data_IF_068664500966
#
_entry.id   IF_068664500966
#
_cell.length_a   1.000
_cell.length_b   1.000
_cell.length_c   1.000
_cell.angle_alpha   90.00
_cell.angle_beta   90.00
_cell.angle_gamma   90.00
#
_symmetry.space_group_name_H-M   'P 1'
#
loop_
_entity.id
_entity.type
_entity.pdbx_description
1 polymer ?
#
# COMPACT_ATOMS: atom_id res chain seq x y z
N UNK A 1 1.27 25.97 -5.02
CA UNK A 1 1.54 24.59 -5.58
C UNK A 1 2.17 23.88 -4.79
N UNK A 2 3.44 24.25 -4.79
CA UNK A 2 4.30 23.99 -3.70
C UNK A 2 4.32 23.14 -2.29
N UNK A 3 3.19 23.28 -1.67
CA UNK A 3 2.49 23.23 -0.29
C UNK A 3 1.33 21.92 -0.86
N UNK A 4 0.81 21.95 -2.03
CA UNK A 4 -0.06 21.01 -2.53
C UNK A 4 0.84 19.47 -2.79
N UNK A 5 1.94 19.79 -3.40
CA UNK A 5 2.53 18.71 -3.98
C UNK A 5 3.19 18.10 -3.00
N UNK A 6 3.78 19.11 -1.73
CA UNK A 6 4.24 18.59 -0.76
C UNK A 6 3.51 17.72 0.02
N UNK A 7 2.32 17.93 0.23
CA UNK A 7 0.82 16.97 0.55
C UNK A 7 0.85 15.79 0.33
N UNK A 8 0.46 15.85 -1.22
CA UNK A 8 0.45 14.74 -1.65
C UNK A 8 1.70 13.86 -1.92
N UNK A 9 2.91 14.13 -1.93
CA UNK A 9 3.56 13.22 -1.67
C UNK A 9 4.21 12.64 -0.05
N UNK A 10 3.90 13.23 0.83
CA UNK A 10 3.97 13.16 2.11
C UNK A 10 3.26 11.88 2.40
N UNK A 11 1.57 12.15 1.79
CA UNK A 11 0.59 11.24 1.81
C UNK A 11 0.20 10.18 0.73
N UNK A 12 1.73 9.88 0.25
CA UNK A 12 1.38 8.80 -0.72
C UNK A 12 0.68 7.53 -0.73
N UNK A 13 0.89 7.09 0.47
CA UNK A 13 0.01 5.73 0.87
C UNK A 13 -1.29 5.90 0.34
N UNK A 14 -2.28 7.33 0.64
CA UNK A 14 -3.17 7.21 0.26
C UNK A 14 -3.25 7.94 -0.69
N UNK A 15 -2.62 9.12 -1.51
CA UNK A 15 -2.43 9.36 -2.90
C UNK A 15 -2.70 8.07 -3.72
N UNK A 16 -1.81 7.03 -3.43
CA UNK A 16 -1.68 5.99 -4.32
C UNK A 16 -2.75 5.55 -4.66
N UNK A 17 -3.72 4.90 -3.27
CA UNK A 17 -4.45 4.32 -2.84
C UNK A 17 -5.94 4.89 -3.59
N UNK A 18 -6.05 6.43 -3.26
CA UNK A 18 -7.19 6.72 -4.21
C UNK A 18 -7.28 7.48 -6.00
N UNK A 19 -5.79 6.99 -6.04
CA UNK A 19 -5.44 6.95 -7.98
C UNK A 19 -5.57 5.71 -8.21
N UNK A 20 -5.68 4.10 -7.37
CA UNK A 20 -6.10 3.30 -7.66
C UNK A 20 -7.57 3.35 -7.91
N UNK A 21 -8.41 3.87 -6.98
CA UNK A 21 -9.66 4.01 -7.02
C UNK A 21 -10.48 4.46 -8.09
N UNK A 22 -10.11 5.57 -8.43
CA UNK A 22 -10.19 6.18 -9.67
C UNK A 22 -10.14 5.35 -10.96
N UNK A 23 -8.77 5.08 -11.22
CA UNK A 23 -8.52 4.11 -12.23
C UNK A 23 -9.37 2.96 -11.92
N UNK A 24 -9.91 2.16 -10.77
CA UNK A 24 -10.94 0.92 -10.99
C UNK A 24 -11.85 1.50 -11.30
N UNK A 25 -13.21 2.58 -11.08
CA UNK A 25 -14.29 3.49 -10.86
C UNK A 25 -14.07 3.78 -12.80
N UNK A 26 -13.08 4.57 -13.14
CA UNK A 26 -13.42 4.65 -14.87
C UNK A 26 -13.48 3.51 -15.48
N UNK A 27 -12.79 2.44 -15.20
CA UNK A 27 -12.25 0.73 -16.29
C UNK A 27 -14.15 0.44 -15.77
N UNK A 28 -14.53 0.69 -14.40
CA UNK A 28 -16.32 -0.41 -14.28
C UNK A 28 -17.02 0.56 -15.56
N UNK A 29 -17.20 1.76 -14.97
CA UNK A 29 -17.90 2.82 -15.82
C UNK A 29 -18.24 2.72 -17.41
N UNK A 30 -16.73 2.09 -18.27
CA UNK A 30 -16.46 2.18 -19.20
C UNK A 30 -16.81 0.63 -19.46
N UNK A 31 -17.07 -0.23 -18.67
CA UNK A 31 -18.07 -1.24 -18.86
C UNK A 31 -18.97 -1.53 -18.45
N UNK A 32 -19.50 -0.71 -17.94
CA UNK A 32 -20.81 -0.98 -17.19
C UNK A 32 -22.21 -1.44 -17.60
N UNK A 33 -22.29 -1.80 -18.87
CA UNK A 33 -22.97 -2.82 -19.56
C UNK A 33 -22.78 -4.17 -19.29
N UNK A 34 -21.56 -4.82 -19.16
CA UNK A 34 -20.71 -6.14 -18.92
C UNK A 34 -20.51 -6.25 -17.58
N UNK A 35 -20.94 -5.42 -16.04
CA UNK A 35 -20.50 -6.06 -14.99
C UNK A 35 -20.88 -7.07 -14.55
N UNK A 36 -20.12 -7.84 -13.90
CA UNK A 36 -19.85 -9.14 -13.41
C UNK A 36 -19.14 -8.78 -12.15
N UNK A 37 -19.33 -9.65 -10.94
CA UNK A 37 -19.40 -9.67 -9.54
C UNK A 37 -17.70 -9.60 -9.88
N UNK A 38 -16.94 -11.23 -9.99
CA UNK A 38 -15.76 -11.21 -10.61
C UNK A 38 -15.03 -10.36 -10.96
N UNK A 39 -15.46 -9.86 -12.59
CA UNK A 39 -15.03 -8.32 -12.77
C UNK A 39 -15.02 -7.18 -11.97
N UNK A 40 -15.67 -6.75 -11.49
CA UNK A 40 -15.77 -5.75 -10.25
C UNK A 40 -14.69 -5.98 -9.31
N UNK A 41 -14.45 -7.04 -8.72
CA UNK A 41 -13.56 -7.26 -7.46
C UNK A 41 -12.17 -7.52 -8.02
N UNK A 42 -11.69 -8.08 -9.40
CA UNK A 42 -11.00 -8.07 -10.18
C UNK A 42 -9.84 -6.85 -10.60
N UNK A 43 -11.00 -5.99 -11.10
CA UNK A 43 -10.83 -4.43 -11.35
C UNK A 43 -10.17 -3.46 -10.05
N UNK A 44 -11.10 -3.73 -9.04
CA UNK A 44 -10.59 -3.40 -7.72
C UNK A 44 -9.17 -3.91 -7.43
N UNK A 45 -9.08 -4.83 -7.40
CA UNK A 45 -7.73 -5.85 -6.96
C UNK A 45 -6.45 -5.48 -7.50
N UNK A 46 -6.54 -5.55 -9.15
CA UNK A 46 -5.60 -4.97 -10.50
C UNK A 46 -4.79 -4.10 -9.99
N UNK A 47 -5.88 -2.86 -9.78
CA UNK A 47 -5.48 -1.47 -9.65
C UNK A 47 -5.14 -0.86 -8.44
N UNK A 48 -5.44 -1.50 -7.55
CA UNK A 48 -4.91 -1.68 -5.89
C UNK A 48 -3.65 -2.23 -5.49
N UNK A 49 -3.67 -3.26 -6.49
CA UNK A 49 -2.01 -4.20 -6.49
C UNK A 49 -0.88 -3.02 -7.14
N UNK A 50 -1.56 -2.54 -8.64
CA UNK A 50 -0.54 -1.63 -9.17
C UNK A 50 -0.35 -0.55 -8.41
N UNK A 51 -1.30 0.51 -7.68
CA UNK A 51 -1.31 1.12 -7.38
C UNK A 51 -0.35 1.54 -5.89
N UNK A 52 -1.47 1.00 -4.74
CA UNK A 52 -1.36 0.63 -3.52
C UNK A 52 -0.19 0.00 -3.05
N UNK A 53 0.10 -1.30 -3.64
CA UNK A 53 1.34 -1.77 -3.55
C UNK A 53 2.53 -1.57 -4.67
N UNK A 54 2.34 -1.75 -5.66
CA UNK A 54 3.59 -1.72 -6.75
C UNK A 54 3.76 -0.33 -6.20
N UNK A 55 3.36 0.78 -6.60
CA UNK A 55 3.63 2.19 -6.88
C UNK A 55 4.29 2.71 -5.52
N UNK A 56 3.01 2.34 -4.80
CA UNK A 56 3.71 2.97 -3.14
C UNK A 56 4.61 2.22 -2.47
N UNK A 57 5.19 1.53 -2.14
CA UNK A 57 6.13 0.72 -2.09
C UNK A 57 7.32 0.85 -2.77
N UNK A 58 7.20 1.38 -4.60
CA UNK A 58 8.59 1.46 -5.13
C UNK A 58 8.71 3.05 -4.99
N UNK A 59 8.06 3.97 -4.43
CA UNK A 59 7.95 5.34 -3.75
C UNK A 59 8.68 5.36 -2.65
N UNK A 60 8.35 4.02 -1.51
CA UNK A 60 8.48 4.09 -0.36
C UNK A 60 10.20 3.58 -0.42
N UNK A 61 10.93 2.66 -1.22
CA UNK A 61 11.90 2.14 -1.42
C UNK A 61 12.66 3.75 -1.77
N UNK A 62 12.57 4.04 -2.90
CA UNK A 62 13.37 5.81 -3.24
C UNK A 62 13.37 6.41 -1.88
N UNK A 63 12.20 6.89 -1.32
CA UNK A 63 12.55 7.76 0.31
C UNK A 63 13.33 7.43 1.11
N UNK A 64 13.41 5.34 1.23
CA UNK A 64 14.20 5.29 2.58
C UNK A 64 15.13 4.81 1.93
N UNK A 65 16.02 4.54 0.41
CA UNK A 65 17.73 4.06 0.35
C UNK A 65 18.33 6.13 -0.57
N UNK A 66 17.14 6.72 -1.18
CA UNK A 66 17.84 7.73 -1.72
C UNK A 66 17.58 8.95 -1.04
N UNK A 67 16.51 8.94 -0.35
CA UNK A 67 16.15 10.09 0.56
C UNK A 67 15.87 9.96 2.38
N UNK A 68 16.87 8.94 2.34
CA UNK A 68 16.68 8.47 3.84
C UNK A 68 16.55 9.31 5.20
N UNK A 69 17.76 10.41 5.03
CA UNK A 69 17.70 11.47 6.05
C UNK A 69 16.11 12.13 6.27
N UNK A 70 15.70 12.54 4.86
CA UNK A 70 14.18 13.18 5.07
C UNK A 70 13.02 12.10 5.45
N UNK A 71 13.20 10.82 4.92
CA UNK A 71 12.28 9.81 5.46
C UNK A 71 12.42 9.95 7.31
N UNK A 72 13.85 9.69 7.56
CA UNK A 72 13.67 9.56 8.67
C UNK A 72 13.16 10.95 9.59
N UNK A 73 13.52 11.84 9.34
CA UNK A 73 12.99 13.09 9.59
C UNK A 73 11.50 13.61 9.60
N UNK A 74 10.92 13.01 8.75
CA UNK A 74 9.56 12.94 7.96
C UNK A 74 8.70 12.26 9.30
N UNK A 75 9.26 11.00 9.59
CA UNK A 75 8.66 9.90 10.77
C UNK A 75 9.22 10.36 12.10
N UNK A 76 9.60 11.53 12.42
CA UNK A 76 10.37 12.05 13.42
C UNK A 76 11.34 10.95 14.48
N UNK A 77 12.16 9.96 13.34
CA UNK A 77 12.98 8.86 14.24
C UNK A 77 14.63 9.71 13.81
N UNK A 78 15.69 9.06 14.46
CA UNK A 78 17.13 9.35 14.01
C UNK A 78 17.28 8.68 12.38
N UNK A 79 18.20 9.14 11.81
CA UNK A 79 18.40 8.52 10.62
C UNK A 79 19.82 7.33 10.85
N UNK A 80 19.63 6.10 10.15
CA UNK A 80 20.22 5.07 10.56
C UNK A 80 20.41 3.96 9.37
N UNK A 81 21.57 3.45 9.31
CA UNK A 81 21.99 2.23 8.57
C UNK A 81 20.39 1.56 7.99
N UNK A 82 19.46 0.96 9.07
CA UNK A 82 18.17 0.39 9.28
C UNK A 82 17.41 1.27 7.69
N UNK A 83 17.32 2.72 8.09
CA UNK A 83 16.57 3.24 6.53
C UNK A 83 16.52 2.47 5.21
N UNK A 84 18.16 1.68 4.70
CA UNK A 84 18.47 0.95 3.82
C UNK A 84 18.18 -0.12 3.93
N UNK A 85 17.31 -0.42 4.73
CA UNK A 85 17.34 -2.32 4.93
C UNK A 85 15.60 -1.88 4.82
N UNK A 86 14.92 -1.02 5.63
CA UNK A 86 13.83 -0.41 4.74
C UNK A 86 13.11 -0.46 3.52
N UNK A 87 13.77 0.25 3.31
CA UNK A 87 14.08 0.59 1.28
C UNK A 87 14.56 -0.49 0.52
N UNK A 88 15.35 -1.20 0.77
CA UNK A 88 15.19 -2.28 -0.16
C UNK A 88 14.00 -3.69 0.60
N UNK A 89 13.73 -3.74 1.55
CA UNK A 89 12.44 -4.48 1.78
C UNK A 89 11.05 -3.75 1.27
N UNK A 90 11.22 -2.63 0.72
CA UNK A 90 9.88 -1.84 0.25
C UNK A 90 10.09 -2.31 -0.99
N UNK A 91 11.01 -2.20 -1.75
CA UNK A 91 11.45 -2.59 -3.34
C UNK A 91 10.98 -4.00 -3.63
N UNK A 92 11.48 -4.81 -2.87
CA UNK A 92 10.60 -6.39 -3.09
C UNK A 92 9.05 -6.53 -2.95
N UNK A 93 8.53 -5.83 -1.97
CA UNK A 93 7.14 -5.34 -1.77
C UNK A 93 6.54 -4.46 -3.69
N UNK A 94 7.44 -3.94 -3.74
CA UNK A 94 6.95 -2.99 -4.55
C UNK A 94 6.71 -3.78 -6.25
N UNK A 95 7.79 -4.64 -6.61
CA UNK A 95 7.71 -5.60 -7.12
C UNK A 95 7.10 -6.59 -7.40
N UNK A 96 6.83 -7.53 -6.31
CA UNK A 96 5.59 -8.23 -5.99
C UNK A 96 4.56 -7.79 -6.23
N UNK A 97 4.31 -6.45 -6.07
CA UNK A 97 2.53 -5.77 -5.69
C UNK A 97 2.89 -5.73 -7.73
N UNK A 98 3.60 -5.13 -8.29
CA UNK A 98 3.29 -4.86 -9.96
C UNK A 98 3.39 -6.46 -10.63
N UNK A 99 4.00 -7.24 -10.12
CA UNK A 99 3.47 -8.20 -10.48
C UNK A 99 1.90 -9.29 -10.16
N UNK A 100 1.64 -8.68 -9.24
CA UNK A 100 0.07 -8.96 -8.74
C UNK A 100 -0.95 -8.66 -9.34
N UNK A 101 -0.50 -7.50 -10.36
CA UNK A 101 -1.30 -6.95 -11.55
C UNK A 101 -2.16 -7.84 -12.18
N UNK A 102 -1.60 -9.50 -12.47
CA UNK A 102 -1.85 -10.23 -12.98
C UNK A 102 -2.78 -11.23 -12.16
N UNK A 103 -3.97 -11.80 -12.50
CA UNK A 103 -4.70 -12.72 -11.27
C UNK A 103 -3.73 -14.15 -10.90
N UNK A 104 -2.67 -13.57 -10.20
CA UNK A 104 -2.42 -15.15 -9.26
C UNK A 104 -2.60 -14.97 -7.98
N UNK A 105 -3.61 -15.99 -7.45
CA UNK A 105 -3.93 -16.38 -5.83
C UNK A 105 -2.75 -16.48 -5.36
N UNK A 106 -1.36 -17.07 -5.06
CA UNK A 106 -0.40 -17.54 -4.65
C UNK A 106 0.28 -16.34 -4.64
N UNK A 107 0.45 -16.06 -5.48
CA UNK A 107 1.56 -14.80 -5.14
C UNK A 107 0.68 -13.34 -4.47
N UNK A 108 -0.85 -12.93 -4.72
CA UNK A 108 -1.37 -12.14 -4.26
C UNK A 108 -1.18 -12.71 -2.76
N UNK A 109 -1.45 -13.59 -2.37
CA UNK A 109 -1.58 -14.30 -0.55
C UNK A 109 0.05 -14.25 -0.60
N UNK A 110 1.24 -14.56 -1.21
CA UNK A 110 2.75 -13.85 -0.40
C UNK A 110 2.38 -12.32 -0.58
N UNK A 111 2.03 -11.63 -1.10
CA UNK A 111 2.14 -9.83 -0.76
C UNK A 111 1.25 -9.79 0.09
N UNK A 112 -0.16 -10.34 0.12
CA UNK A 112 -1.04 -10.19 1.41
C UNK A 112 0.00 -10.48 2.88
N UNK A 113 0.29 -11.55 2.86
CA UNK A 113 1.51 -12.01 3.99
C UNK A 113 2.70 -11.42 4.46
N UNK A 114 3.22 -10.97 3.43
CA UNK A 114 4.78 -10.16 3.49
C UNK A 114 4.13 -9.04 4.11
N UNK A 115 3.62 -8.21 3.08
CA UNK A 115 3.01 -6.44 3.54
C UNK A 115 2.26 -6.56 4.76
N UNK A 116 1.37 -7.46 5.34
CA UNK A 116 0.79 -7.49 6.46
C UNK A 116 1.58 -7.39 7.48
N UNK A 117 2.78 -8.40 7.62
CA UNK A 117 3.62 -8.83 8.64
C UNK A 117 4.50 -7.17 8.75
N UNK A 118 4.95 -6.91 7.87
CA UNK A 118 5.89 -5.60 7.97
C UNK A 118 5.27 -4.40 8.24
N UNK A 119 3.56 -4.28 7.88
CA UNK A 119 2.96 -2.70 8.10
C UNK A 119 2.33 -2.89 9.21
N UNK A 120 1.72 -3.88 9.96
CA UNK A 120 1.34 -4.02 11.24
C UNK A 120 2.44 -3.82 12.61
N UNK A 121 3.95 -4.88 12.00
CA UNK A 121 4.74 -4.53 12.89
C UNK A 121 5.10 -3.43 13.08
N UNK A 122 5.56 -2.08 11.61
CA UNK A 122 5.24 -0.96 11.59
C UNK A 122 4.24 -0.09 12.33
N UNK A 123 3.44 -0.14 12.43
CA UNK A 123 1.88 0.09 12.89
C UNK A 123 2.33 0.02 14.37
N UNK A 124 2.62 -0.91 15.33
CA UNK A 124 3.46 -0.95 16.34
C UNK A 124 4.23 -0.47 17.24
N UNK A 125 4.83 -0.37 15.78
CA UNK A 125 6.21 0.91 16.54
C UNK A 125 5.88 2.04 16.11
N UNK A 126 5.00 2.72 15.35
CA UNK A 126 4.56 3.88 15.25
C UNK A 126 3.74 4.18 16.67
N UNK A 127 2.73 3.40 17.29
CA UNK A 127 1.87 3.32 18.50
C UNK A 127 2.74 3.53 19.71
N UNK A 128 4.20 2.70 19.56
CA UNK A 128 5.08 2.44 20.76
C UNK A 128 6.04 4.01 21.09
N UNK A 129 6.17 4.76 19.84
CA UNK A 129 6.57 5.72 19.39
C UNK A 129 5.83 7.47 20.06
N UNK A 130 4.71 6.70 19.80
CA UNK A 130 3.20 7.49 20.21
C UNK A 130 3.30 7.73 21.61
N UNK A 131 3.38 6.44 22.25
CA UNK A 131 3.10 6.36 23.74
C UNK A 131 4.12 6.49 24.67
N UNK A 132 5.30 6.43 24.26
CA UNK A 132 6.14 5.94 25.13
C UNK A 132 7.71 7.71 24.94
N UNK A 133 7.39 7.72 23.22
CA UNK A 133 8.10 9.22 23.44
C UNK A 133 7.41 10.47 22.28
N UNK A 134 6.01 10.44 22.72
CA UNK A 134 5.32 11.53 22.36
C UNK A 134 5.57 12.01 20.92
N UNK A 135 6.44 10.98 20.11
CA UNK A 135 6.09 11.15 18.81
C UNK A 135 4.93 11.66 17.77
N UNK A 136 4.56 12.65 17.62
CA UNK A 136 3.57 13.47 16.85
C UNK A 136 4.16 13.49 15.79
N UNK A 137 4.88 12.85 14.86
CA UNK A 137 5.90 13.94 13.26
C UNK A 137 4.38 13.13 12.25
N UNK A 138 4.42 13.93 11.60
CA UNK A 138 3.04 13.31 10.38
C UNK A 138 3.21 12.15 9.89
N UNK A 139 4.38 11.51 9.47
CA UNK A 139 4.93 10.42 9.22
C UNK A 139 5.08 9.37 10.32
N UNK A 140 4.56 9.61 11.57
CA UNK A 140 4.36 8.83 12.81
C UNK A 140 2.98 8.50 13.25
N UNK A 141 2.19 9.47 13.19
CA UNK A 141 0.98 9.54 13.60
C UNK A 141 0.33 9.79 13.05
N UNK A 142 0.45 10.32 11.49
CA UNK A 142 -0.26 10.86 10.88
C UNK A 142 -1.29 9.88 9.87
N UNK A 143 -1.45 10.05 8.36
CA UNK A 143 -1.99 9.12 7.57
C UNK A 143 -0.95 7.66 7.27
N UNK A 144 0.30 7.77 7.52
CA UNK A 144 1.08 6.74 7.58
C UNK A 144 0.76 5.52 8.45
N UNK A 145 0.27 5.77 9.54
CA UNK A 145 -0.20 4.68 10.52
C UNK A 145 -1.31 4.57 10.37
N UNK A 146 -2.20 5.05 9.72
CA UNK A 146 -3.49 4.60 9.12
C UNK A 146 -3.67 3.79 8.06
N UNK A 147 -2.81 3.75 7.44
CA UNK A 147 -2.19 2.82 6.20
C UNK A 147 -1.63 2.00 6.66
N UNK A 148 -0.84 1.86 7.57
CA UNK A 148 -0.24 0.46 8.42
C UNK A 148 -1.50 -0.57 8.78
N UNK A 149 -2.23 0.37 9.21
CA UNK A 149 -3.10 -0.50 10.21
C UNK A 149 -4.09 -1.12 8.41
N UNK A 150 -4.90 0.02 7.64
CA UNK A 150 -5.95 -0.49 7.05
C UNK A 150 -5.72 -1.00 5.58
N UNK A 151 -4.46 -0.97 4.99
CA UNK A 151 -3.91 -1.58 3.42
C UNK A 151 -3.80 -3.02 3.70
N UNK A 152 -3.39 -3.85 5.29
CA UNK A 152 -3.55 -5.30 5.29
C UNK A 152 -4.55 -5.96 5.06
N UNK A 153 -6.19 -4.71 5.87
CA UNK A 153 -7.16 -5.50 5.94
C UNK A 153 -7.67 -5.10 4.38
N UNK A 154 -7.63 -4.26 3.85
CA UNK A 154 -8.20 -3.97 2.37
C UNK A 154 -7.24 -5.05 1.45
N UNK A 155 -6.35 -5.50 2.10
CA UNK A 155 -5.26 -6.65 0.81
C UNK A 155 -6.29 -7.94 1.40
N UNK A 156 -6.54 -8.28 2.61
CA UNK A 156 -7.09 -9.57 2.59
C UNK A 156 -8.62 -9.94 2.48
N UNK A 157 -9.67 -8.56 2.51
CA UNK A 157 -10.56 -8.63 2.37
C UNK A 157 -10.62 -8.81 0.64
N UNK A 158 -9.87 -8.01 -0.14
CA UNK A 158 -9.93 -8.64 -1.53
C UNK A 158 -9.21 -9.73 -2.40
N UNK A 159 -8.60 -10.01 -1.53
CA UNK A 159 -7.80 -11.50 -1.51
C UNK A 159 -9.29 -12.48 -1.79
N UNK A 160 -10.08 -12.21 -0.11
CA UNK A 160 -10.72 -13.63 0.11
C UNK A 160 -12.20 -13.05 -0.99
N UNK A 161 -12.64 -11.69 -1.64
CA UNK A 161 -13.39 -11.63 -2.31
C UNK A 161 -13.36 -12.41 -3.64
N UNK A 162 -11.86 -11.97 -4.44
CA UNK A 162 -11.19 -12.65 -5.32
C UNK A 162 -11.25 -14.38 -5.32
N UNK A 163 -11.02 -14.58 -4.88
CA UNK A 163 -10.75 -16.33 -4.30
C UNK A 163 -12.31 -16.68 -4.86
N UNK A 164 -12.91 -16.07 -3.72
CA UNK A 164 -14.77 -16.19 -3.07
C UNK A 164 -15.50 -16.17 -5.05
N UNK A 165 -15.39 -15.02 -5.91
CA UNK A 165 -15.73 -15.18 -6.95
C UNK A 165 -14.88 -16.12 -8.05
N UNK A 166 -14.12 -16.41 -8.07
CA UNK A 166 -13.00 -17.00 -8.85
C UNK A 166 -13.85 -19.13 -8.84
N UNK A 167 -14.34 -19.13 -7.53
CA UNK A 167 -15.18 -20.41 -7.88
C UNK A 167 -16.24 -20.67 -8.25
N UNK A 168 -17.12 -19.41 -8.11
CA UNK A 168 -18.01 -19.23 -8.61
C UNK A 168 -18.44 -19.53 -10.37
N UNK A 169 -17.50 -19.08 -10.97
CA UNK A 169 -17.41 -18.92 -12.63
C UNK A 169 -17.00 -20.72 -13.08
N UNK A 170 -16.43 -21.10 -11.87
CA UNK A 170 -16.32 -22.60 -12.50
C UNK A 170 -17.43 -23.78 -12.44
N UNK A 171 -18.52 -23.73 -11.88
CA UNK A 171 -19.93 -24.27 -11.14
C UNK A 171 -20.92 -23.68 -12.68
#
# INVERSE_FOLDING_TARGET
MEKFIHYILSNFTLTFFVIGLLFSFFTLYRNKNNLSERFVVETFFKYYCFWAHGISWTYNAIMHTVFHETAAKFIGWEDSPFQLEVGYASLGFGIVGLLCVKNNFGLRLGLAISTSAFLWGAAGGHIYEIIEKQNYAPGNAGVMLWSDILIPIITFVLLYLSHKTSKQTIK
#
